data_IF_780582226481
#
_entry.id   IF_780582226481
#
_cell.length_a   1.000
_cell.length_b   1.000
_cell.length_c   1.000
_cell.angle_alpha   90.00
_cell.angle_beta   90.00
_cell.angle_gamma   90.00
#
_symmetry.space_group_name_H-M   'P 1'
#
loop_
_entity.id
_entity.type
_entity.pdbx_description
1 polymer ?
#
# COMPACT_ATOMS: atom_id res chain seq x y z
N UNK A 1 4.23 -36.90 -4.89
CA UNK A 1 5.23 -35.55 -4.87
C UNK A 1 3.92 -34.64 -4.43
N UNK A 2 4.26 -34.47 -2.87
CA UNK A 2 3.07 -33.81 -2.18
C UNK A 2 3.29 -32.00 -2.39
N UNK A 3 2.37 -31.68 -2.88
CA UNK A 3 2.06 -30.18 -3.23
C UNK A 3 1.99 -29.87 -2.00
N UNK A 4 2.37 -28.97 -1.00
CA UNK A 4 2.18 -28.53 0.30
C UNK A 4 1.26 -26.83 -0.01
N UNK A 5 0.36 -27.34 0.24
CA UNK A 5 -0.82 -26.14 0.35
C UNK A 5 -0.13 -25.39 1.70
N UNK A 6 0.24 -24.11 1.30
CA UNK A 6 0.97 -23.17 2.41
C UNK A 6 -0.58 -22.22 3.23
N UNK A 7 -0.70 -23.14 4.18
CA UNK A 7 -1.46 -22.41 5.29
C UNK A 7 -1.50 -21.07 5.47
N UNK A 8 -2.44 -20.51 4.59
CA UNK A 8 -2.54 -18.90 5.04
C UNK A 8 -3.72 -19.02 6.98
N UNK A 9 -2.84 -18.80 7.56
CA UNK A 9 -3.41 -18.08 8.79
C UNK A 9 -4.36 -17.07 8.60
N UNK A 10 -5.60 -17.17 8.95
CA UNK A 10 -6.59 -15.58 9.04
C UNK A 10 -5.79 -14.42 9.29
N UNK A 11 -4.83 -14.48 10.27
CA UNK A 11 -4.58 -13.12 11.11
C UNK A 11 -3.39 -13.33 10.76
N UNK A 12 -2.82 -13.49 10.01
CA UNK A 12 -1.20 -13.47 8.89
C UNK A 12 -1.01 -12.38 8.25
N UNK A 13 -0.17 -11.38 7.90
CA UNK A 13 -0.17 -10.44 6.62
C UNK A 13 0.52 -10.82 5.81
N UNK A 14 0.33 -10.98 4.97
CA UNK A 14 1.05 -11.57 3.48
C UNK A 14 2.22 -11.11 3.20
N UNK A 15 3.19 -11.72 3.07
CA UNK A 15 4.68 -11.23 2.81
C UNK A 15 4.41 -10.73 1.55
N UNK A 16 5.08 -9.92 0.80
CA UNK A 16 5.24 -9.54 -0.28
C UNK A 16 6.70 -8.99 -0.90
N UNK A 17 7.26 -8.73 -2.34
CA UNK A 17 8.52 -8.29 -2.89
C UNK A 17 7.78 -7.90 -3.96
N UNK A 18 8.24 -6.61 -4.53
CA UNK A 18 7.64 -5.92 -5.70
C UNK A 18 8.94 -4.87 -6.05
N UNK A 19 8.88 -4.55 -7.61
CA UNK A 19 9.64 -3.68 -7.98
C UNK A 19 9.18 -2.33 -7.14
N UNK A 20 10.21 -1.47 -6.98
CA UNK A 20 10.02 -0.21 -6.74
C UNK A 20 10.59 0.55 -7.62
N UNK A 21 9.51 1.89 -8.12
CA UNK A 21 10.02 2.71 -8.58
C UNK A 21 10.49 3.89 -8.40
N UNK A 22 10.01 4.20 -6.51
CA UNK A 22 10.24 5.45 -5.82
C UNK A 22 10.84 5.05 -4.94
N UNK A 23 10.96 5.75 -3.90
CA UNK A 23 12.47 6.11 -3.00
C UNK A 23 12.58 4.63 -2.02
N UNK A 24 14.28 4.57 -1.87
CA UNK A 24 14.25 2.85 -1.03
C UNK A 24 14.97 1.87 -1.76
N UNK A 25 14.82 0.89 -1.54
CA UNK A 25 15.05 -0.13 -1.78
C UNK A 25 14.26 -0.72 -3.04
N UNK A 26 15.14 -1.68 -4.44
CA UNK A 26 14.59 -2.40 -5.30
C UNK A 26 15.14 -3.61 -5.23
N UNK A 27 14.49 -4.70 -5.00
CA UNK A 27 13.34 -5.07 -4.58
C UNK A 27 12.55 -4.23 -3.35
N UNK A 28 11.55 -3.84 -2.99
CA UNK A 28 10.97 -3.87 -1.65
C UNK A 28 10.54 -5.34 -1.05
N UNK A 29 10.71 -4.99 0.10
CA UNK A 29 10.08 -6.12 0.60
C UNK A 29 9.85 -6.16 1.63
N UNK A 30 8.38 -6.19 2.13
CA UNK A 30 7.69 -6.08 3.49
C UNK A 30 8.52 -6.22 4.98
N UNK A 31 8.60 -7.35 4.89
CA UNK A 31 9.72 -8.44 5.54
C UNK A 31 10.79 -7.66 5.98
N UNK A 32 11.39 -6.82 4.85
CA UNK A 32 12.64 -6.94 5.39
C UNK A 32 12.28 -5.07 6.30
N UNK A 33 11.29 -4.33 5.44
CA UNK A 33 10.77 -3.14 6.67
C UNK A 33 10.34 -3.63 7.83
N UNK A 34 9.66 -4.31 7.86
CA UNK A 34 8.72 -4.60 9.55
C UNK A 34 10.02 -5.06 10.20
N UNK A 35 10.94 -5.70 10.00
CA UNK A 35 11.82 -6.09 10.87
C UNK A 35 13.03 -5.15 10.96
N UNK A 36 13.14 -3.92 10.70
CA UNK A 36 14.13 -2.52 11.06
C UNK A 36 13.36 -1.84 12.06
N UNK A 37 14.34 -1.58 12.99
CA UNK A 37 13.76 -1.58 14.30
C UNK A 37 13.59 0.40 14.23
N UNK A 38 14.03 1.00 13.10
CA UNK A 38 13.83 1.94 12.69
C UNK A 38 11.87 2.59 12.49
N UNK A 39 11.44 1.67 11.88
CA UNK A 39 10.60 1.84 11.15
C UNK A 39 9.35 0.87 12.33
N UNK A 40 8.65 1.88 13.17
CA UNK A 40 6.90 1.93 14.06
C UNK A 40 6.01 1.27 13.15
N UNK A 41 5.80 1.94 11.89
CA UNK A 41 4.56 1.62 11.50
C UNK A 41 4.82 1.37 10.15
N UNK A 42 4.10 0.66 8.88
CA UNK A 42 4.21 0.74 8.05
C UNK A 42 2.63 0.86 7.38
N UNK A 43 2.34 1.96 6.57
CA UNK A 43 1.20 2.53 5.46
C UNK A 43 1.39 2.15 4.33
N UNK A 44 0.43 1.38 4.34
CA UNK A 44 0.09 0.46 2.50
C UNK A 44 -1.14 1.10 2.19
N UNK A 45 -1.04 1.89 0.45
CA UNK A 45 -1.79 2.18 -0.22
C UNK A 45 -1.73 1.67 -1.22
N UNK A 46 -3.06 0.94 -1.53
CA UNK A 46 -3.66 0.15 -2.66
C UNK A 46 -4.17 1.15 -3.79
N UNK A 47 -3.39 1.29 -4.98
CA UNK A 47 -4.15 2.46 -6.22
C UNK A 47 -5.14 1.03 -6.71
N UNK A 48 -6.08 1.99 -7.55
CA UNK A 48 -6.47 1.19 -8.38
C UNK A 48 -6.51 0.97 -9.19
N UNK A 49 -5.63 1.97 -10.06
CA UNK A 49 -4.75 2.13 -11.70
C UNK A 49 -3.76 3.27 -11.98
N UNK A 50 -3.59 3.53 -13.47
CA UNK A 50 -2.56 4.32 -13.62
C UNK A 50 -3.26 5.39 -14.03
N UNK A 51 -4.78 5.60 -14.41
CA UNK A 51 -4.98 6.76 -14.75
C UNK A 51 -6.20 7.24 -13.74
N UNK A 52 -6.18 6.84 -12.64
CA UNK A 52 -6.93 7.30 -11.73
C UNK A 52 -6.72 8.80 -11.01
N UNK A 53 -7.24 9.83 -11.12
CA UNK A 53 -7.35 10.79 -11.12
C UNK A 53 -7.28 11.34 -9.59
N UNK A 54 -8.01 10.34 -8.66
CA UNK A 54 -7.94 10.84 -7.09
C UNK A 54 -6.66 10.07 -6.64
N UNK A 55 -6.62 8.99 -7.18
CA UNK A 55 -5.21 7.93 -6.83
C UNK A 55 -4.18 8.71 -6.90
N UNK A 56 -3.92 9.18 -8.13
CA UNK A 56 -2.65 10.61 -8.53
C UNK A 56 -2.76 11.62 -7.40
N UNK A 57 -3.67 11.95 -6.64
CA UNK A 57 -3.83 13.45 -6.03
C UNK A 57 -3.06 12.63 -4.76
N UNK A 58 -3.96 11.63 -4.08
CA UNK A 58 -3.77 10.78 -3.04
C UNK A 58 -2.35 11.01 -2.69
N UNK A 59 -1.38 10.21 -3.68
CA UNK A 59 -0.29 9.99 -3.26
C UNK A 59 0.94 11.36 -3.24
N UNK A 60 0.38 12.75 -4.24
CA UNK A 60 0.86 13.49 -4.37
C UNK A 60 0.77 14.72 -2.95
N UNK A 61 -0.65 14.24 -2.33
CA UNK A 61 -0.97 15.08 -1.00
C UNK A 61 -0.58 13.93 0.23
N UNK A 62 0.28 12.99 -0.09
CA UNK A 62 0.41 11.98 0.90
C UNK A 62 2.13 12.83 0.58
N UNK A 63 2.81 13.13 -0.49
CA UNK A 63 3.80 13.10 -0.81
C UNK A 63 4.53 14.40 -0.09
N UNK A 64 3.50 15.51 0.08
CA UNK A 64 3.58 16.75 0.55
C UNK A 64 3.74 16.74 2.52
N UNK A 65 3.41 15.42 2.48
CA UNK A 65 3.25 15.67 4.21
C UNK A 65 4.19 14.54 4.69
N UNK A 66 5.00 14.04 3.98
CA UNK A 66 5.71 12.70 4.41
C UNK A 66 6.47 13.03 5.32
N UNK A 67 7.29 14.22 5.53
CA UNK A 67 7.82 14.49 6.70
C UNK A 67 6.91 13.77 8.11
N UNK A 68 5.54 14.14 8.06
CA UNK A 68 5.04 13.82 8.94
C UNK A 68 4.80 12.32 9.55
N UNK A 69 4.99 11.83 8.99
CA UNK A 69 4.85 10.20 8.81
C UNK A 69 6.23 9.36 9.09
N UNK A 70 7.43 10.06 8.53
CA UNK A 70 8.58 10.16 8.89
C UNK A 70 9.29 10.59 10.22
N UNK A 71 8.24 11.76 11.24
CA UNK A 71 9.00 12.15 12.50
C UNK A 71 8.32 10.96 13.17
N UNK A 72 7.04 10.45 12.61
CA UNK A 72 6.39 9.03 13.56
C UNK A 72 7.03 7.48 13.49
N UNK A 73 8.08 7.53 12.67
CA UNK A 73 8.86 6.00 12.13
C UNK A 73 7.87 5.64 11.51
N UNK A 74 7.17 6.36 10.62
CA UNK A 74 6.13 5.39 9.17
C UNK A 74 6.24 5.09 8.05
N UNK A 75 7.28 4.44 7.45
CA UNK A 75 7.10 4.02 5.90
C UNK A 75 5.94 4.16 5.32
N UNK A 76 5.53 4.90 4.12
CA UNK A 76 4.52 4.93 2.87
C UNK A 76 4.75 4.28 2.09
N UNK A 77 4.32 3.44 1.52
CA UNK A 77 4.45 2.45 0.47
C UNK A 77 2.89 2.58 -0.46
N UNK A 78 2.85 2.73 -1.78
CA UNK A 78 1.70 2.81 -2.58
C UNK A 78 2.12 1.91 -3.21
N UNK A 79 0.95 0.56 -3.89
CA UNK A 79 1.10 0.01 -4.57
C UNK A 79 0.15 0.45 -5.70
N UNK A 80 0.99 -0.04 -7.05
CA UNK A 80 0.25 0.27 -8.60
C UNK A 80 -0.15 -0.84 -8.99
N UNK A 81 -0.81 -1.48 -9.18
CA UNK A 81 -1.70 -2.93 -9.84
C UNK A 81 -1.33 -2.22 -11.32
N UNK A 82 -0.04 -2.07 -11.82
CA UNK A 82 0.60 -1.70 -13.17
C UNK A 82 2.25 -2.02 -13.62
N UNK A 83 2.54 -2.76 -14.65
CA UNK A 83 4.08 -2.64 -15.07
C UNK A 83 4.97 -1.37 -14.07
N UNK A 84 6.04 -1.56 -14.03
CA UNK A 84 7.22 -0.90 -13.52
C UNK A 84 7.44 0.47 -14.57
N UNK A 85 6.62 0.38 -15.50
CA UNK A 85 7.01 1.49 -16.33
C UNK A 85 5.86 2.44 -15.93
N UNK A 86 4.55 1.98 -15.75
CA UNK A 86 3.93 3.02 -15.08
C UNK A 86 4.17 3.63 -13.66
N UNK A 87 4.49 3.03 -13.02
CA UNK A 87 5.24 3.17 -11.73
C UNK A 87 6.45 4.29 -12.02
N UNK A 88 6.80 4.30 -12.96
CA UNK A 88 8.36 5.20 -12.84
C UNK A 88 7.40 6.54 -13.90
N UNK A 89 6.62 5.94 -13.94
CA UNK A 89 5.58 7.34 -15.14
C UNK A 89 5.42 8.87 -13.65
N UNK A 90 4.76 8.03 -12.59
CA UNK A 90 4.40 8.62 -11.86
C UNK A 90 5.21 9.08 -10.65
N UNK A 91 6.42 8.13 -10.59
CA UNK A 91 7.62 9.16 -9.98
C UNK A 91 8.67 10.23 -10.84
N UNK A 92 8.40 9.92 -11.94
CA UNK A 92 8.98 10.66 -12.85
C UNK A 92 8.19 12.41 -12.60
N UNK A 93 7.15 12.23 -12.24
CA UNK A 93 6.13 13.21 -12.38
C UNK A 93 5.88 14.01 -11.28
N UNK A 94 5.99 13.30 -10.36
CA UNK A 94 5.63 13.66 -8.87
C UNK A 94 6.98 13.46 -7.52
N UNK A 95 7.87 12.78 -7.84
CA UNK A 95 9.32 12.80 -7.09
C UNK A 95 8.90 12.46 -5.63
N UNK A 96 8.07 10.92 -5.67
CA UNK A 96 7.71 10.62 -4.39
C UNK A 96 8.24 10.61 -3.33
N UNK A 97 8.60 10.74 -1.91
CA UNK A 97 9.62 10.53 -0.94
C UNK A 97 9.70 8.99 -0.58
N UNK A 98 8.52 8.51 -1.29
CA UNK A 98 8.49 7.29 -0.22
C UNK A 98 8.50 6.05 -1.35
N UNK A 99 8.12 4.68 -1.13
CA UNK A 99 8.01 3.27 -2.00
C UNK A 99 6.86 3.66 -2.63
N UNK A 100 7.13 3.74 -4.26
CA UNK A 100 5.85 3.58 -5.56
C UNK A 100 6.39 2.04 -6.11
N UNK A 101 5.43 0.98 -5.21
CA UNK A 101 5.72 -0.68 -6.31
C UNK A 101 4.87 -0.87 -7.31
N UNK A 102 5.20 -1.96 -7.75
CA UNK A 102 4.93 -2.29 -9.34
C UNK A 102 4.20 -3.29 -8.94
N UNK A 103 2.70 -3.44 -9.16
CA UNK A 103 2.62 -4.80 -8.63
C UNK A 103 1.32 -5.07 -10.26
N UNK A 104 2.20 -5.53 -11.21
CA UNK A 104 2.01 -5.76 -12.42
C UNK A 104 0.80 -6.58 -13.18
N UNK A 105 0.32 -8.18 -11.87
CA UNK A 105 -0.53 -8.91 -11.93
C UNK A 105 -1.69 -8.87 -10.68
N UNK A 106 -1.14 -7.54 -10.26
CA UNK A 106 -2.25 -7.59 -9.49
C UNK A 106 -2.57 -8.40 -7.66
N UNK A 107 -1.18 -9.30 -7.75
CA UNK A 107 -0.98 -10.46 -7.14
C UNK A 107 -1.16 -10.30 -5.39
N UNK A 108 -0.30 -8.80 -5.07
CA UNK A 108 -0.21 -8.46 -3.83
C UNK A 108 -1.97 -7.87 -3.36
N UNK A 109 -2.05 -6.74 -4.17
CA UNK A 109 -3.49 -6.18 -4.49
C UNK A 109 -4.75 -7.57 -3.88
N UNK A 110 -4.70 -8.41 -4.46
CA UNK A 110 -5.65 -9.91 -4.26
C UNK A 110 -5.41 -10.43 -2.90
N UNK A 111 -4.14 -10.49 -3.10
CA UNK A 111 -3.95 -11.33 -1.51
C UNK A 111 -4.46 -10.26 -0.09
N UNK A 112 -4.45 -9.17 -0.08
CA UNK A 112 -4.98 -8.29 0.56
C UNK A 112 -6.39 -7.52 0.18
N UNK A 113 -6.84 -8.46 -0.21
CA UNK A 113 -8.49 -9.04 -0.36
C UNK A 113 -9.09 -7.38 -1.24
N UNK A 114 -8.43 -6.65 -1.81
CA UNK A 114 -8.52 -5.25 -2.52
C UNK A 114 -9.61 -5.12 -3.08
N UNK A 115 -10.77 -5.01 -3.22
CA UNK A 115 -12.42 -5.00 -3.32
C UNK A 115 -12.28 -4.84 -5.04
N UNK A 116 -12.83 -5.31 -6.17
CA UNK A 116 -13.06 -5.24 -7.42
C UNK A 116 -14.43 -5.11 -7.38
N UNK A 117 -15.17 -3.50 -8.31
CA UNK A 117 -16.27 -3.47 -8.58
C UNK A 117 -16.80 -4.72 -9.50
N UNK A 118 -18.10 -5.15 -9.48
CA UNK A 118 -18.81 -6.20 -9.91
C UNK A 118 -18.19 -7.33 -10.61
N UNK A 119 -17.03 -7.88 -9.67
CA UNK A 119 -16.08 -8.69 -9.83
C UNK A 119 -15.30 -9.53 -11.55
N UNK A 120 -15.52 -10.49 -11.89
CA UNK A 120 -14.56 -10.70 -13.24
C UNK A 120 -15.36 -9.72 -14.38
N UNK A 121 -17.02 -9.63 -14.33
CA UNK A 121 -17.08 -8.92 -15.07
C UNK A 121 -16.52 -7.29 -15.22
N UNK A 122 -16.37 -7.13 -14.15
CA UNK A 122 -15.92 -5.62 -13.84
C UNK A 122 -14.23 -5.35 -14.34
N UNK A 123 -13.37 -6.24 -14.40
CA UNK A 123 -11.85 -6.29 -15.14
C UNK A 123 -11.93 -5.96 -16.22
N UNK A 124 -12.86 -6.08 -17.13
CA UNK A 124 -13.56 -5.88 -18.55
C UNK A 124 -12.98 -4.20 -19.19
N UNK A 125 -13.90 -3.63 -18.24
CA UNK A 125 -14.31 -2.12 -18.28
C UNK A 125 -13.22 -1.39 -17.12
N UNK A 126 -12.91 -0.06 -18.28
CA UNK A 126 -12.11 0.97 -17.24
C UNK A 126 -13.20 2.35 -16.58
N UNK A 127 -14.04 1.66 -16.59
CA UNK A 127 -15.02 2.34 -15.33
C UNK A 127 -15.43 1.50 -13.92
N UNK A 128 -14.73 0.25 -14.03
CA UNK A 128 -14.71 -0.48 -13.19
C UNK A 128 -13.60 -1.06 -12.39
N UNK A 129 -12.87 -0.46 -11.96
CA UNK A 129 -11.86 -0.45 -11.66
C UNK A 129 -11.49 -0.94 -10.14
N UNK A 130 -10.62 -1.58 -9.25
CA UNK A 130 -10.52 -2.04 -7.63
C UNK A 130 -10.65 -0.81 -6.88
N UNK A 131 -11.33 -0.92 -5.97
CA UNK A 131 -11.31 0.09 -4.50
C UNK A 131 -10.04 0.26 -3.86
N UNK A 132 -10.25 1.99 -3.54
CA UNK A 132 -9.09 2.28 -2.68
C UNK A 132 -8.98 2.03 -0.91
N UNK A 133 -8.18 1.19 -1.08
CA UNK A 133 -7.85 0.56 0.28
C UNK A 133 -6.57 0.62 1.00
N UNK A 134 -6.53 1.57 2.11
CA UNK A 134 -5.20 1.67 2.79
C UNK A 134 -5.10 1.07 4.21
N UNK A 135 -3.69 0.55 4.71
CA UNK A 135 -3.90 -0.07 5.66
C UNK A 135 -2.89 0.45 6.32
N UNK A 136 -2.66 0.75 7.94
CA UNK A 136 -1.72 0.82 8.96
C UNK A 136 -1.28 -0.44 9.66
N UNK A 137 0.07 -1.07 9.23
CA UNK A 137 0.66 -2.17 9.99
C UNK A 137 1.96 -1.88 10.58
N UNK A 138 1.00 -2.23 12.29
CA UNK A 138 2.38 -1.94 13.22
C UNK A 138 3.45 -2.70 13.33
N UNK A 139 4.42 -2.66 13.28
CA UNK A 139 6.11 -2.98 13.03
C UNK A 139 6.84 -3.38 13.96
N UNK A 140 6.26 -2.91 15.07
CA UNK A 140 7.49 -2.79 16.61
C UNK A 140 7.84 -3.80 17.10
N UNK A 141 7.26 -4.97 16.92
CA UNK A 141 7.17 -6.10 16.98
C UNK A 141 8.65 -7.13 16.12
N UNK A 142 8.73 -6.61 14.94
CA UNK A 142 9.98 -7.10 13.90
C UNK A 142 8.91 -8.00 13.10
N UNK A 143 7.93 -8.15 13.23
CA UNK A 143 6.99 -9.00 12.44
C UNK A 143 5.54 -7.48 12.33
N UNK A 144 5.14 -7.90 10.87
CA UNK A 144 4.08 -6.75 10.66
C UNK A 144 2.46 -7.23 11.00
N UNK A 145 1.92 -6.54 11.93
CA UNK A 145 0.45 -6.68 12.13
C UNK A 145 -0.41 -5.48 11.69
N UNK A 146 -1.65 -6.32 11.46
CA UNK A 146 -2.91 -4.78 11.00
C UNK A 146 -3.51 -4.21 12.13
N UNK A 147 -2.51 -2.88 12.40
CA UNK A 147 -3.55 -1.54 13.03
C UNK A 147 -4.81 -1.37 12.65
N UNK A 148 -4.87 -1.13 11.40
CA UNK A 148 -6.10 -0.33 10.80
C UNK A 148 -6.43 -0.43 8.85
N UNK A 149 -7.51 -1.04 8.68
CA UNK A 149 -7.81 -1.20 7.56
C UNK A 149 -8.75 0.28 7.19
N UNK A 150 -8.73 0.88 6.09
CA UNK A 150 -9.50 1.43 5.21
C UNK A 150 -9.82 0.82 3.74
N UNK A 151 -11.62 0.67 3.62
CA UNK A 151 -11.74 -0.01 3.01
C UNK A 151 -12.62 1.04 2.11
N UNK A 152 -12.32 1.54 1.10
CA UNK A 152 -13.24 2.46 0.35
C UNK A 152 -14.48 1.92 -0.72
N UNK A 153 -15.55 2.90 -0.21
CA UNK A 153 -17.17 2.39 -0.75
C UNK A 153 -17.00 3.02 -2.17
N UNK A 154 -16.49 4.22 -2.38
CA UNK A 154 -16.53 4.62 -3.91
C UNK A 154 -15.21 5.03 -4.05
N UNK A 155 -15.12 5.34 -5.34
CA UNK A 155 -13.91 5.52 -6.26
C UNK A 155 -12.68 6.62 -5.48
N UNK A 156 -13.77 7.76 -5.12
CA UNK A 156 -13.22 9.10 -4.11
C UNK A 156 -12.85 8.87 -2.92
N UNK A 157 -13.74 7.54 -2.17
CA UNK A 157 -14.28 7.61 -0.38
C UNK A 157 -12.37 6.77 -0.35
N UNK A 158 -11.88 7.76 0.44
CA UNK A 158 -10.29 7.38 0.72
C UNK A 158 -10.63 8.21 2.27
N UNK A 159 -9.24 7.49 3.30
CA UNK A 159 -8.74 8.06 4.41
C UNK A 159 -8.18 9.78 4.11
N UNK A 160 -8.73 10.16 5.33
CA UNK A 160 -8.00 11.40 5.54
C UNK A 160 -6.60 10.83 5.93
N UNK A 161 -5.72 12.08 5.61
CA UNK A 161 -3.99 11.89 5.72
C UNK A 161 -4.42 12.11 7.64
N UNK A 162 -4.76 12.87 8.18
CA UNK A 162 -4.94 13.29 9.49
C UNK A 162 -5.27 11.83 9.88
N UNK A 163 -6.48 11.02 9.69
CA UNK A 163 -6.81 9.39 10.05
C UNK A 163 -5.43 8.66 10.19
N UNK A 164 -4.71 8.49 9.26
CA UNK A 164 -3.50 7.73 9.26
C UNK A 164 -2.58 7.74 9.82
N UNK A 165 -2.37 8.68 10.34
CA UNK A 165 -1.42 9.63 11.23
C UNK A 165 -2.08 9.83 12.58
N UNK A 166 -3.30 9.77 12.94
CA UNK A 166 -3.82 9.60 14.23
C UNK A 166 -4.22 7.63 14.47
N UNK A 167 -3.57 7.24 13.59
CA UNK A 167 -3.68 5.35 13.95
C UNK A 167 -2.21 5.52 14.34
N UNK A 168 -1.27 6.13 13.69
CA UNK A 168 -0.26 5.78 14.40
C UNK A 168 0.08 6.17 15.45
N UNK A 169 -0.19 7.07 15.91
CA UNK A 169 -0.16 7.77 17.23
C UNK A 169 -0.69 6.93 17.94
N UNK A 170 -2.22 6.30 17.69
CA UNK A 170 -2.69 5.73 18.81
C UNK A 170 -1.72 4.47 18.98
N UNK A 171 -0.69 3.77 18.11
CA UNK A 171 0.04 2.70 18.22
C UNK A 171 0.84 3.26 18.86
N UNK A 172 1.58 4.16 18.99
CA UNK A 172 2.79 4.57 20.04
C UNK A 172 2.04 5.26 21.01
N UNK A 173 0.92 5.52 21.49
CA UNK A 173 0.29 6.07 22.64
C UNK A 173 -0.06 7.15 22.50
N UNK A 174 0.58 7.86 21.87
CA UNK A 174 0.58 9.35 21.74
C UNK A 174 -1.02 10.41 21.79
#
# INVERSE_FOLDING_TARGET
MSDTTASSTPDAVPDFKLSNAGAGPDPFSLSAVAADSDTDAVVLLFQRDYHCGNCRKQVQAIGDRYDEFEALNAAVVSILPEPVERASEWQESYDLPFALLADPNADVSDAYDQPVRFGVLGSLHDLVGRMPVAMVLDTRSGEPAVAYTYEGRMPADRPEIDDLLDEIRTLRGE
#
